data_IF_030593294336
#
_entry.id   IF_030593294336
#
_cell.length_a   1.000
_cell.length_b   1.000
_cell.length_c   1.000
_cell.angle_alpha   90.00
_cell.angle_beta   90.00
_cell.angle_gamma   90.00
#
_symmetry.space_group_name_H-M   'P 1'
#
loop_
_entity.id
_entity.type
_entity.pdbx_description
1 polymer ?
#
# COMPACT_ATOMS: atom_id res chain seq x y z
N UNK A 1 0.97 14.62 3.86
CA UNK A 1 1.03 13.32 3.30
C UNK A 1 -0.04 12.84 4.70
N UNK A 2 -1.33 12.82 4.06
CA UNK A 2 -2.49 12.70 5.12
C UNK A 2 -3.45 11.49 4.51
N UNK A 3 -2.97 10.70 3.56
CA UNK A 3 -3.29 9.99 2.49
C UNK A 3 -3.26 8.12 3.26
N UNK A 4 -2.55 8.00 3.92
CA UNK A 4 -2.92 6.92 5.24
C UNK A 4 -3.82 7.43 6.33
N UNK A 5 -4.49 6.30 6.95
CA UNK A 5 -5.58 6.77 7.75
C UNK A 5 -5.64 6.22 9.01
N UNK A 6 -5.93 6.73 9.87
CA UNK A 6 -5.82 6.25 11.44
C UNK A 6 -7.00 5.25 11.47
N UNK A 7 -7.69 3.88 11.26
CA UNK A 7 -8.85 3.34 11.30
C UNK A 7 -8.81 2.96 12.85
N UNK A 8 -8.12 1.96 13.32
CA UNK A 8 -8.13 1.15 14.53
C UNK A 8 -6.58 1.22 15.62
N UNK A 9 -5.69 1.72 15.21
CA UNK A 9 -4.50 1.39 15.41
C UNK A 9 -3.97 0.16 15.77
N UNK A 10 -4.76 -0.95 15.83
CA UNK A 10 -4.38 -2.30 16.20
C UNK A 10 -3.86 -3.16 14.79
N UNK A 11 -3.74 -2.62 13.77
CA UNK A 11 -3.03 -3.18 12.21
C UNK A 11 -3.92 -4.15 11.75
N UNK A 12 -5.56 -4.24 12.36
CA UNK A 12 -6.93 -5.18 12.44
C UNK A 12 -7.67 -4.71 10.63
N UNK A 13 -7.45 -3.21 10.41
CA UNK A 13 -8.33 -2.48 9.62
C UNK A 13 -7.40 -2.28 8.02
N UNK A 14 -6.45 -2.44 8.10
CA UNK A 14 -5.23 -2.06 6.72
C UNK A 14 -5.35 -0.30 6.39
N UNK A 15 -6.40 0.12 6.72
CA UNK A 15 -6.76 2.06 6.60
C UNK A 15 -4.99 2.66 6.78
N UNK A 16 -4.11 2.36 7.58
CA UNK A 16 -3.04 2.95 7.24
C UNK A 16 -2.00 2.09 6.55
N UNK A 17 -1.92 1.28 5.66
CA UNK A 17 -1.23 0.48 4.81
C UNK A 17 -0.17 1.79 4.00
N UNK A 18 0.64 1.49 4.47
CA UNK A 18 2.11 2.23 3.57
C UNK A 18 2.64 0.92 2.81
N UNK A 19 3.50 1.40 1.70
CA UNK A 19 4.37 0.07 1.23
C UNK A 19 6.00 0.38 1.46
N UNK A 20 6.74 -0.31 1.78
CA UNK A 20 8.32 -0.24 2.56
C UNK A 20 9.35 -0.92 1.65
N UNK A 21 9.99 -0.07 1.35
CA UNK A 21 11.29 -0.87 0.51
C UNK A 21 12.55 -0.97 0.88
N UNK A 22 13.26 -1.76 1.43
CA UNK A 22 14.73 -2.32 1.37
C UNK A 22 15.14 -3.21 0.75
N UNK A 23 16.67 -2.68 0.13
CA UNK A 23 17.67 -3.28 -0.69
C UNK A 23 18.32 -4.21 0.42
N UNK A 24 18.43 -5.51 -0.36
CA UNK A 24 18.84 -6.65 0.86
C UNK A 24 20.40 -6.92 0.14
N UNK A 25 21.88 -6.48 0.42
CA UNK A 25 22.63 -6.41 -0.07
C UNK A 25 23.57 -7.82 -0.44
N UNK A 26 23.08 -8.64 0.59
CA UNK A 26 23.41 -10.28 0.42
C UNK A 26 22.71 -11.16 -0.83
N UNK A 27 21.39 -10.26 -0.98
CA UNK A 27 20.47 -10.69 -2.26
C UNK A 27 20.70 -9.53 -3.51
N UNK A 28 21.17 -8.58 -3.59
CA UNK A 28 21.62 -7.60 -4.26
C UNK A 28 20.32 -7.25 -5.08
N UNK A 29 19.09 -7.18 -4.03
CA UNK A 29 17.40 -7.06 -4.28
C UNK A 29 17.05 -5.91 -3.66
N UNK A 30 15.52 -5.39 -4.20
CA UNK A 30 15.11 -4.49 -3.47
C UNK A 30 13.88 -5.65 -3.07
N UNK A 31 13.44 -5.64 -1.57
CA UNK A 31 12.20 -5.97 -1.36
C UNK A 31 10.87 -5.19 -1.11
N UNK A 32 9.62 -5.33 -1.30
CA UNK A 32 8.67 -4.35 -1.35
C UNK A 32 7.79 -5.36 -0.59
N UNK A 33 7.50 -4.73 0.45
CA UNK A 33 6.27 -5.46 1.75
C UNK A 33 5.17 -3.82 2.05
N UNK A 34 3.83 -4.34 2.14
CA UNK A 34 3.17 -3.67 2.92
C UNK A 34 3.34 -3.86 4.48
N UNK A 35 2.70 -2.96 4.74
CA UNK A 35 3.28 -2.71 6.42
C UNK A 35 2.02 -1.50 7.31
N UNK A 36 1.45 -1.78 7.91
CA UNK A 36 0.61 -1.09 9.01
C UNK A 36 1.14 0.23 9.52
N UNK A 37 1.44 1.13 9.03
CA UNK A 37 1.70 2.48 9.50
C UNK A 37 1.78 2.51 11.03
N UNK A 38 0.41 2.31 12.07
CA UNK A 38 0.08 2.85 13.12
C UNK A 38 0.86 1.62 14.10
N UNK A 39 1.57 0.40 13.64
CA UNK A 39 2.07 -0.18 13.97
C UNK A 39 3.64 -0.19 14.27
N UNK A 40 4.51 1.04 13.11
CA UNK A 40 5.65 0.67 12.98
C UNK A 40 6.32 1.78 13.21
N UNK A 41 7.17 1.25 14.21
CA UNK A 41 7.70 2.55 15.12
C UNK A 41 8.91 2.78 14.09
N UNK A 42 9.11 4.80 13.73
CA UNK A 42 9.94 5.58 12.86
C UNK A 42 11.28 4.93 13.31
N UNK A 43 11.72 4.32 14.25
CA UNK A 43 13.39 4.09 14.41
C UNK A 43 13.58 2.56 13.46
N UNK A 44 12.74 1.81 13.39
CA UNK A 44 12.90 0.84 12.76
C UNK A 44 13.25 1.05 11.32
N UNK A 45 12.76 2.03 10.57
CA UNK A 45 12.47 2.38 9.14
C UNK A 45 14.27 2.92 8.92
N UNK A 46 14.94 3.00 9.34
CA UNK A 46 16.68 3.41 9.22
C UNK A 46 16.98 2.73 7.90
N UNK A 47 17.24 2.90 6.75
CA UNK A 47 17.73 2.79 5.33
C UNK A 47 16.89 2.16 4.90
N UNK A 48 15.59 2.67 5.34
CA UNK A 48 13.90 1.99 4.00
C UNK A 48 13.43 3.46 3.25
N UNK A 49 12.94 3.14 2.77
CA UNK A 49 12.18 3.56 2.09
C UNK A 49 10.32 3.55 2.34
N UNK A 50 9.89 4.62 2.17
CA UNK A 50 8.29 4.42 2.44
C UNK A 50 7.47 5.33 1.43
N UNK A 51 6.55 4.24 0.91
CA UNK A 51 6.19 4.92 -0.07
C UNK A 51 4.31 4.94 0.69
N UNK A 52 3.46 6.73 0.69
CA UNK A 52 1.83 6.54 0.52
C UNK A 52 1.39 6.81 -0.36
N UNK A 53 0.19 6.79 -0.48
CA UNK A 53 -0.98 6.58 -1.73
C UNK A 53 -0.51 7.63 -2.15
N UNK A 54 -0.17 9.10 -2.09
CA UNK A 54 0.56 10.52 -2.75
C UNK A 54 1.73 10.17 -3.31
N UNK A 55 2.54 8.93 -3.07
CA UNK A 55 3.35 8.63 -3.28
C UNK A 55 3.55 8.71 -4.89
N UNK A 56 2.12 7.01 -5.29
CA UNK A 56 2.38 6.61 -6.67
C UNK A 56 1.42 7.24 -7.48
N UNK A 57 1.25 8.46 -7.30
CA UNK A 57 -0.28 9.15 -7.79
C UNK A 57 -1.03 9.96 -7.45
N UNK A 58 -1.51 11.29 -8.35
CA UNK A 58 -2.70 12.26 -7.59
C UNK A 58 -2.79 12.69 -8.70
N UNK A 59 -3.85 13.62 -8.28
CA UNK A 59 -5.12 14.33 -9.10
C UNK A 59 -4.20 15.56 -10.25
N UNK A 60 -3.37 15.89 -9.34
CA UNK A 60 -2.43 16.84 -9.88
C UNK A 60 -0.85 16.35 -10.56
N UNK A 61 -1.11 15.75 -10.83
CA UNK A 61 -0.01 14.61 -11.91
C UNK A 61 -0.73 13.45 -12.34
N UNK A 62 -0.45 12.35 -12.62
CA UNK A 62 -1.10 11.33 -12.60
C UNK A 62 -1.42 10.20 -11.94
N UNK A 63 -2.86 10.04 -12.14
CA UNK A 63 -3.25 8.53 -10.78
C UNK A 63 -2.07 7.24 -11.66
N UNK A 64 -2.01 6.73 -10.31
CA UNK A 64 -1.33 5.05 -10.86
C UNK A 64 -2.83 4.47 -11.35
N UNK A 65 -2.96 3.31 -12.41
CA UNK A 65 -3.64 2.57 -12.30
C UNK A 65 -4.32 2.08 -11.28
N UNK A 66 -4.05 1.77 -10.76
CA UNK A 66 -4.81 0.76 -9.31
C UNK A 66 -5.27 2.02 -8.90
N UNK A 67 -4.87 3.37 -8.77
CA UNK A 67 -5.98 4.37 -8.24
C UNK A 67 -7.09 4.86 -9.12
N UNK A 68 -6.95 4.80 -10.62
CA UNK A 68 -7.99 4.98 -11.56
C UNK A 68 -8.76 3.90 -11.86
N UNK A 69 -8.32 2.60 -11.35
CA UNK A 69 -9.04 1.52 -11.97
C UNK A 69 -10.16 1.10 -10.44
N UNK A 70 -9.77 1.33 -9.02
CA UNK A 70 -10.44 1.03 -8.17
C UNK A 70 -12.02 2.28 -8.54
N UNK A 71 -11.35 3.67 -8.54
CA UNK A 71 -12.27 4.50 -8.14
C UNK A 71 -13.45 4.42 -9.49
N UNK A 72 -12.96 4.26 -10.96
CA UNK A 72 -13.84 4.33 -12.40
C UNK A 72 -14.40 2.33 -11.84
N UNK A 73 -13.99 1.70 -11.42
CA UNK A 73 -14.87 0.17 -10.76
C UNK A 73 -15.60 0.28 -9.77
N UNK A 74 -16.11 1.97 -9.53
CA UNK A 74 -17.25 2.10 -8.32
C UNK A 74 -17.04 1.33 -6.72
N UNK A 75 -15.48 1.06 -6.49
CA UNK A 75 -14.86 0.44 -5.79
C UNK A 75 -14.59 1.52 -3.98
N UNK A 76 -14.68 2.56 -4.12
CA UNK A 76 -14.96 3.42 -3.60
C UNK A 76 -16.16 4.31 -3.27
N UNK A 77 -16.41 4.28 -2.32
CA UNK A 77 -17.71 5.05 -1.61
C UNK A 77 -17.80 5.86 -0.63
N UNK A 78 -17.34 5.95 0.69
CA UNK A 78 -17.25 6.85 1.95
C UNK A 78 -15.53 7.38 1.03
N UNK A 79 -14.51 6.35 1.08
CA UNK A 79 -13.45 6.62 0.55
C UNK A 79 -12.18 6.75 1.66
N UNK A 80 -12.76 6.28 2.94
CA UNK A 80 -11.87 6.41 3.95
C UNK A 80 -10.85 4.81 4.60
N UNK A 81 -11.43 3.96 3.78
CA UNK A 81 -10.45 2.92 3.64
C UNK A 81 -9.42 2.82 2.18
N UNK A 82 -10.05 3.08 1.04
CA UNK A 82 -8.93 3.15 -0.46
C UNK A 82 -7.53 3.26 -0.13
N UNK A 83 -7.63 4.60 0.57
CA UNK A 83 -5.80 4.59 0.03
C UNK A 83 -5.22 2.88 1.06
N UNK A 84 -5.61 2.49 1.82
CA UNK A 84 -5.16 1.31 2.33
C UNK A 84 -4.91 0.28 1.18
N UNK A 85 -6.20 -0.34 1.07
CA UNK A 85 -6.36 -1.54 0.11
C UNK A 85 -5.78 -1.25 -1.74
N UNK A 86 -5.69 0.70 -2.02
CA UNK A 86 -4.48 0.99 -2.92
C UNK A 86 -3.25 0.60 -2.47
N UNK A 87 -2.63 1.21 -1.61
CA UNK A 87 -1.65 0.07 -1.20
C UNK A 87 -1.09 -1.13 -0.90
N UNK A 88 -1.86 -1.89 -0.52
CA UNK A 88 -2.01 -3.16 -0.77
C UNK A 88 -1.74 -4.13 -1.79
N UNK A 89 -3.05 -3.18 -3.15
CA UNK A 89 -2.90 -3.69 -4.27
C UNK A 89 -1.24 -3.14 -5.04
N UNK A 90 -1.07 -2.22 -4.92
CA UNK A 90 0.24 -1.31 -5.74
C UNK A 90 1.44 -2.05 -5.01
N UNK A 91 1.11 -3.25 -4.08
CA UNK A 91 2.56 -3.56 -3.64
C UNK A 91 3.06 -4.89 -4.20
N UNK A 92 1.02 -5.90 -3.94
CA UNK A 92 1.41 -6.97 -4.70
C UNK A 92 1.81 -6.66 -6.35
N UNK A 93 1.25 -5.71 -6.71
CA UNK A 93 1.74 -5.65 -8.20
C UNK A 93 3.06 -5.60 -8.70
N UNK A 94 3.65 -4.63 -7.59
CA UNK A 94 5.18 -4.76 -7.14
C UNK A 94 5.87 -5.71 -7.88
N UNK A 95 5.58 -6.70 -6.69
CA UNK A 95 6.42 -8.00 -6.65
C UNK A 95 5.61 -9.18 -7.94
N UNK A 96 4.46 -8.97 -8.24
CA UNK A 96 3.73 -9.54 -9.01
C UNK A 96 3.16 -9.25 -9.86
N UNK A 97 3.65 -8.68 -11.49
CA UNK A 97 3.16 -7.53 -11.89
C UNK A 97 1.64 -8.18 -12.75
N UNK A 98 1.55 -9.44 -12.53
CA UNK A 98 0.35 -10.76 -13.55
C UNK A 98 -0.17 -11.53 -12.08
N UNK A 99 -0.84 -11.11 -11.01
CA UNK A 99 -1.53 -11.68 -9.74
C UNK A 99 -2.45 -12.74 -10.56
N UNK A 100 -2.83 -13.65 -10.07
CA UNK A 100 -3.86 -14.05 -10.08
C UNK A 100 -4.66 -13.91 -8.84
N UNK A 101 -6.29 -14.56 -8.85
CA UNK A 101 -6.93 -14.07 -7.60
C UNK A 101 -6.68 -14.13 -6.93
N UNK A 102 -6.53 -15.74 -6.17
CA UNK A 102 -5.96 -16.07 -4.83
C UNK A 102 -4.51 -14.94 -4.03
N UNK A 103 -3.90 -14.87 -5.17
CA UNK A 103 -2.89 -13.70 -4.55
C UNK A 103 -4.01 -12.52 -4.28
N UNK A 104 -4.49 -11.93 -5.26
CA UNK A 104 -5.33 -10.79 -5.18
C UNK A 104 -6.31 -10.55 -3.69
N UNK A 105 -6.77 -12.06 -3.31
CA UNK A 105 -7.94 -12.03 -2.52
C UNK A 105 -6.96 -12.14 -1.07
N UNK A 106 -5.51 -13.00 -1.35
CA UNK A 106 -5.11 -13.31 -0.22
C UNK A 106 -4.29 -11.51 0.27
N UNK A 107 -4.20 -10.53 -0.16
CA UNK A 107 -3.53 -9.34 -0.56
C UNK A 107 -4.66 -8.67 0.21
N UNK A 108 -5.89 -8.55 -0.12
CA UNK A 108 -6.81 -7.94 0.72
C UNK A 108 -7.17 -8.10 2.23
N UNK A 109 -6.85 -9.70 2.71
CA UNK A 109 -7.12 -10.31 3.93
C UNK A 109 -7.54 -9.31 5.36
N UNK A 110 -6.34 -7.96 5.15
CA UNK A 110 -5.86 -7.19 6.23
C UNK A 110 -6.76 -5.91 6.12
N UNK A 111 -7.26 -5.70 5.01
CA UNK A 111 -8.09 -4.70 4.51
C UNK A 111 -9.85 -4.25 5.71
#
# INVERSE_FOLDING_TARGET
LTGAKLGCGGGGCGACTVMVSRYNPTQKKVFHLAVNACLAPICSLHGVAVITVEGIGSTRTRLHPVQERIAKAHGSQCGFCTPGIVMSMYTLLRNHPTPNMEQLESTLQGE
#
